data_IF_986424965319
#
_entry.id   IF_986424965319
#
_cell.length_a   1.000
_cell.length_b   1.000
_cell.length_c   1.000
_cell.angle_alpha   90.00
_cell.angle_beta   90.00
_cell.angle_gamma   90.00
#
_symmetry.space_group_name_H-M   'P 1'
#
loop_
_entity.id
_entity.type
_entity.pdbx_description
1 polymer ?
#
# COMPACT_ATOMS: atom_id res chain seq x y z
N UNK A 1 -56.60 -14.56 -6.58
CA UNK A 1 -55.65 -13.57 -6.61
C UNK A 1 -54.78 -13.71 -5.36
N UNK A 2 -53.37 -14.71 -5.56
CA UNK A 2 -52.69 -15.41 -4.13
C UNK A 2 -51.44 -13.98 -3.89
N UNK A 3 -51.80 -12.94 -3.05
CA UNK A 3 -51.04 -12.23 -3.28
C UNK A 3 -49.93 -12.77 -2.16
N UNK A 4 -48.50 -12.96 -3.07
CA UNK A 4 -47.41 -13.22 -2.60
C UNK A 4 -46.77 -12.90 -1.45
N UNK A 5 -47.11 -13.64 -0.23
CA UNK A 5 -45.42 -12.54 1.09
C UNK A 5 -44.77 -12.78 0.73
N UNK A 6 -44.16 -11.54 0.39
CA UNK A 6 -42.73 -11.30 -0.35
C UNK A 6 -42.66 -11.50 1.71
N UNK A 7 -41.07 -12.43 1.61
CA UNK A 7 -40.40 -13.12 2.73
C UNK A 7 -39.74 -11.46 3.26
N UNK A 8 -39.97 -11.84 4.97
CA UNK A 8 -39.47 -10.71 5.88
C UNK A 8 -38.03 -10.04 5.03
N UNK A 9 -37.61 -11.41 5.05
CA UNK A 9 -35.82 -11.72 4.76
C UNK A 9 -35.24 -10.92 3.40
N UNK A 10 -36.43 -11.20 2.95
CA UNK A 10 -36.11 -10.39 0.70
C UNK A 10 -36.27 -9.08 1.01
N UNK A 11 -37.24 -8.40 1.84
CA UNK A 11 -37.90 -6.86 2.11
C UNK A 11 -36.88 -6.00 2.84
N UNK A 12 -35.98 -6.57 4.00
CA UNK A 12 -35.29 -6.40 4.72
C UNK A 12 -33.64 -6.21 4.29
N UNK A 13 -33.60 -7.53 3.02
CA UNK A 13 -32.09 -6.97 2.15
C UNK A 13 -32.58 -6.07 0.99
N UNK A 14 -33.91 -6.03 0.10
CA UNK A 14 -33.89 -4.99 -0.03
C UNK A 14 -33.62 -3.50 0.27
N UNK A 15 -34.18 -3.27 1.21
CA UNK A 15 -34.13 -1.56 2.12
C UNK A 15 -32.80 -1.92 2.63
N UNK A 16 -32.26 -2.65 2.86
CA UNK A 16 -30.21 -2.61 2.81
C UNK A 16 -29.52 -1.83 1.78
N UNK A 17 -29.72 -2.63 0.51
CA UNK A 17 -29.58 -2.60 -0.43
C UNK A 17 -30.23 -0.97 -1.21
N UNK A 18 -31.21 -0.41 -0.90
CA UNK A 18 -31.22 1.00 -0.89
C UNK A 18 -30.78 2.01 -0.22
N UNK A 19 -30.41 1.23 1.07
CA UNK A 19 -29.82 2.62 1.59
C UNK A 19 -28.24 2.40 1.45
N UNK A 20 -27.53 1.55 0.87
CA UNK A 20 -26.72 1.57 0.26
C UNK A 20 -26.43 2.36 -0.90
N UNK A 21 -27.27 2.01 -1.90
CA UNK A 21 -27.47 2.79 -2.91
C UNK A 21 -27.34 4.21 -2.98
N UNK A 22 -28.47 4.89 -1.91
CA UNK A 22 -28.63 6.41 -1.37
C UNK A 22 -27.08 6.71 -0.62
N UNK A 23 -26.44 6.15 -0.39
CA UNK A 23 -24.90 6.76 0.38
C UNK A 23 -23.96 6.96 -0.73
N UNK A 24 -24.02 6.07 -1.51
CA UNK A 24 -23.28 6.37 -2.59
C UNK A 24 -23.43 7.50 -3.75
N UNK A 25 -24.61 7.38 -3.69
CA UNK A 25 -25.79 8.45 -4.47
C UNK A 25 -25.24 10.00 -3.86
N UNK A 26 -25.73 9.93 -2.54
CA UNK A 26 -25.04 11.05 -1.44
C UNK A 26 -24.22 11.19 -1.50
N UNK A 27 -23.19 10.48 -1.75
CA UNK A 27 -21.15 11.16 -1.65
C UNK A 27 -20.31 10.35 -2.45
N UNK A 28 -20.84 10.36 -3.96
CA UNK A 28 -20.08 9.64 -5.21
C UNK A 28 -18.72 9.72 -5.32
N UNK A 29 -17.89 11.34 -4.86
CA UNK A 29 -16.93 11.24 -4.97
C UNK A 29 -16.15 10.90 -3.75
N UNK A 30 -16.51 10.92 -2.73
CA UNK A 30 -15.96 10.67 -1.38
C UNK A 30 -15.91 8.54 -1.46
N UNK A 31 -17.07 7.86 -1.97
CA UNK A 31 -17.00 6.49 -2.36
C UNK A 31 -16.17 6.30 -3.12
N UNK A 32 -16.05 7.26 -4.52
CA UNK A 32 -14.76 6.55 -5.15
C UNK A 32 -13.27 6.77 -5.06
N UNK A 33 -13.03 7.89 -4.20
CA UNK A 33 -11.99 7.49 -3.32
C UNK A 33 -11.68 7.12 -2.64
N UNK A 34 -12.12 6.91 -1.52
CA UNK A 34 -12.48 5.11 -0.68
C UNK A 34 -11.56 4.35 -1.74
N UNK A 35 -12.91 3.29 -2.64
CA UNK A 35 -12.19 2.44 -3.30
C UNK A 35 -11.03 2.54 -4.10
N UNK A 36 -10.48 3.43 -4.67
CA UNK A 36 -9.76 4.45 -5.09
C UNK A 36 -8.30 3.69 -4.29
N UNK A 37 -8.39 4.62 -3.07
CA UNK A 37 -7.04 4.25 -1.89
C UNK A 37 -7.26 2.93 -1.66
N UNK A 38 -8.60 1.93 -1.30
CA UNK A 38 -8.18 1.14 -0.91
C UNK A 38 -7.37 0.24 -1.81
N UNK A 39 -7.83 0.36 -3.06
CA UNK A 39 -7.14 -0.23 -4.08
C UNK A 39 -5.69 -0.22 -4.59
N UNK A 40 -5.34 0.73 -3.88
CA UNK A 40 -3.92 1.61 -4.18
C UNK A 40 -2.97 0.71 -2.70
N UNK A 41 -3.73 0.75 -1.82
CA UNK A 41 -3.20 -0.06 -0.61
C UNK A 41 -3.23 -1.96 -0.74
N UNK A 42 -4.47 -2.36 -1.30
CA UNK A 42 -3.85 -3.61 -1.47
C UNK A 42 -2.76 -3.90 -2.65
N UNK A 43 -2.93 -2.69 -3.89
CA UNK A 43 -1.80 -2.89 -4.73
C UNK A 43 -0.10 -3.14 -4.09
N UNK A 44 -0.20 -1.72 -3.24
CA UNK A 44 0.86 -1.71 -1.99
C UNK A 44 1.36 -3.06 -1.24
N UNK A 45 0.33 -3.56 -0.88
CA UNK A 45 0.60 -4.93 -0.07
C UNK A 45 1.08 -5.65 -0.68
N UNK A 46 0.34 -6.14 -2.12
CA UNK A 46 0.84 -7.04 -3.00
C UNK A 46 2.43 -6.81 -3.39
N UNK A 47 2.93 -5.54 -3.96
CA UNK A 47 3.60 -5.27 -4.20
C UNK A 47 5.10 -5.02 -3.27
N UNK A 48 4.76 -4.66 -2.62
CA UNK A 48 5.52 -4.79 -1.24
C UNK A 48 5.88 -6.07 0.12
N UNK A 49 4.83 -7.20 -0.73
CA UNK A 49 5.20 -8.10 -0.02
C UNK A 49 6.19 -8.98 0.40
N UNK A 50 6.32 -8.87 2.12
CA UNK A 50 7.85 -9.55 2.35
C UNK A 50 8.76 -7.63 2.68
N UNK A 51 8.20 -6.88 2.44
CA UNK A 51 9.14 -5.62 2.90
C UNK A 51 8.63 -5.20 4.11
N UNK A 52 9.62 -4.61 5.19
CA UNK A 52 9.53 -4.15 5.99
C UNK A 52 9.55 -2.60 5.76
N UNK A 53 8.66 -1.89 6.59
CA UNK A 53 9.51 -0.58 6.72
C UNK A 53 10.44 -0.62 7.79
N UNK A 54 11.57 0.46 7.43
CA UNK A 54 12.57 0.62 8.08
C UNK A 54 12.74 2.49 8.23
N UNK A 55 12.54 2.60 9.40
CA UNK A 55 12.26 4.29 9.69
C UNK A 55 13.36 4.88 9.42
N UNK A 56 14.61 4.77 9.69
CA UNK A 56 16.35 5.44 9.62
C UNK A 56 16.44 5.60 8.00
N UNK A 57 15.41 4.76 7.41
CA UNK A 57 16.09 4.87 5.68
C UNK A 57 14.71 5.28 5.62
N UNK A 58 13.69 5.17 5.79
CA UNK A 58 12.63 5.92 5.00
C UNK A 58 11.76 5.41 3.87
N UNK A 59 11.85 3.83 3.41
CA UNK A 59 11.87 2.95 2.95
C UNK A 59 11.18 1.56 3.22
N UNK A 60 10.98 0.66 2.28
CA UNK A 60 10.70 -0.93 2.41
C UNK A 60 11.59 -1.16 2.20
N UNK A 61 11.96 -1.89 3.02
CA UNK A 61 13.47 -3.25 2.77
C UNK A 61 12.87 -4.25 2.65
N UNK A 62 13.52 -5.45 1.97
CA UNK A 62 12.75 -6.72 1.37
C UNK A 62 13.70 -7.68 3.24
N UNK A 63 12.43 -8.45 4.34
CA UNK A 63 13.10 -7.97 5.23
C UNK A 63 13.98 -10.25 4.83
N UNK A 64 13.58 -10.74 3.80
CA UNK A 64 13.95 -12.34 3.60
C UNK A 64 15.80 -12.17 3.36
N UNK A 65 16.69 -11.01 3.06
CA UNK A 65 17.70 -11.00 3.08
C UNK A 65 18.11 -10.52 3.69
N UNK A 66 19.71 -10.92 4.01
CA UNK A 66 20.75 -10.22 5.37
C UNK A 66 21.41 -9.93 4.93
N UNK A 67 21.93 -9.90 3.17
CA UNK A 67 22.64 -8.47 3.03
C UNK A 67 21.71 -7.68 1.79
N UNK A 68 22.00 -6.48 1.91
CA UNK A 68 21.04 -5.37 1.36
C UNK A 68 22.49 -4.45 0.61
N UNK A 69 22.09 -4.21 -0.37
CA UNK A 69 22.92 -2.86 -1.15
C UNK A 69 22.08 -1.82 -1.58
N UNK A 70 22.59 -0.93 -2.52
CA UNK A 70 22.14 -0.13 -3.58
C UNK A 70 22.87 0.19 -4.96
N UNK A 71 21.61 0.64 -5.74
CA UNK A 71 22.56 1.07 -6.98
C UNK A 71 21.87 2.70 -6.62
N UNK A 72 23.07 3.28 -7.62
CA UNK A 72 23.07 4.94 -7.84
C UNK A 72 23.87 4.84 -9.34
N UNK A 73 22.63 5.88 -10.25
CA UNK A 73 23.13 6.35 -11.09
C UNK A 73 23.46 8.13 -11.03
N UNK A 74 24.49 8.25 -12.32
CA UNK A 74 24.24 9.79 -12.29
C UNK A 74 23.25 10.82 -12.35
N UNK A 75 22.49 10.37 -11.62
CA UNK A 75 20.48 11.31 -11.72
C UNK A 75 20.71 11.28 -10.10
N UNK A 76 21.73 10.19 -9.66
CA UNK A 76 21.50 10.67 -8.34
C UNK A 76 22.50 12.13 -7.76
N UNK A 77 21.90 13.03 -6.57
CA UNK A 77 22.83 13.96 -6.39
C UNK A 77 23.90 13.24 -5.62
N UNK A 78 24.46 14.65 -4.68
CA UNK A 78 25.51 14.16 -3.99
C UNK A 78 25.02 13.03 -2.44
N UNK A 79 26.02 12.06 -2.48
CA UNK A 79 25.54 10.90 -1.81
C UNK A 79 26.30 11.44 -0.49
N UNK A 80 26.14 11.60 0.75
CA UNK A 80 26.91 11.05 2.08
C UNK A 80 27.14 9.92 2.15
N UNK A 81 28.30 9.26 1.49
CA UNK A 81 28.63 8.22 1.50
C UNK A 81 28.90 7.54 3.30
N UNK A 82 29.40 8.19 3.84
CA UNK A 82 29.98 8.30 5.25
C UNK A 82 28.78 8.27 6.15
N UNK A 83 27.50 9.04 6.10
CA UNK A 83 26.50 8.73 6.28
C UNK A 83 25.64 7.51 6.39
N UNK A 84 25.95 6.90 4.68
CA UNK A 84 25.37 5.75 4.15
C UNK A 84 26.08 4.22 4.89
N UNK A 85 27.52 4.67 5.34
CA UNK A 85 27.85 3.38 6.04
C UNK A 85 27.80 3.17 7.55
N UNK A 86 27.63 4.56 8.12
CA UNK A 86 27.13 4.52 9.35
C UNK A 86 25.49 4.18 9.98
N UNK A 87 24.69 3.61 8.56
CA UNK A 87 23.19 3.45 8.83
C UNK A 87 23.00 2.08 9.19
N UNK A 88 22.65 2.00 10.62
CA UNK A 88 22.30 0.66 11.15
C UNK A 88 20.81 0.83 11.53
N UNK A 89 20.00 0.08 11.17
CA UNK A 89 18.72 -0.10 11.93
C UNK A 89 18.24 -1.88 11.82
N UNK A 90 18.44 -2.21 13.29
CA UNK A 90 17.39 -3.34 13.62
C UNK A 90 18.10 -4.37 12.98
N UNK A 91 19.46 -4.41 13.22
CA UNK A 91 20.18 -5.21 12.14
C UNK A 91 20.71 -5.27 10.81
N UNK A 92 19.94 -4.05 10.09
CA UNK A 92 19.79 -4.26 8.46
C UNK A 92 21.13 -2.88 8.46
N UNK A 93 21.67 -2.96 7.52
CA UNK A 93 23.20 -1.74 6.87
C UNK A 93 23.36 -1.91 5.39
N UNK A 94 23.59 -1.00 5.17
CA UNK A 94 24.10 -1.62 3.34
C UNK A 94 25.21 -1.96 3.43
N UNK A 95 25.25 -3.28 2.87
CA UNK A 95 26.78 -3.85 2.68
C UNK A 95 27.74 -3.30 1.25
N UNK A 96 27.12 -3.22 0.03
CA UNK A 96 27.61 -3.13 -1.07
C UNK A 96 27.01 -1.49 -1.75
N UNK A 97 27.10 -1.46 -2.88
CA UNK A 97 26.54 -0.62 -3.16
C UNK A 97 26.88 -0.17 -5.00
N UNK A 98 26.72 -0.36 -6.06
CA UNK A 98 26.80 -0.52 -7.35
C UNK A 98 26.49 0.81 -8.02
N UNK A 99 27.54 1.48 -8.29
CA UNK A 99 27.99 2.99 -9.08
C UNK A 99 27.71 2.98 -10.03
N UNK A 100 27.10 2.90 -11.07
CA UNK A 100 26.89 2.95 -12.59
C UNK A 100 26.67 4.41 -12.86
N UNK A 101 27.75 4.50 -14.11
CA UNK A 101 27.87 5.65 -14.56
C UNK A 101 27.11 6.45 -15.64
N UNK A 102 25.93 5.65 -15.62
CA UNK A 102 24.90 5.77 -17.04
C UNK A 102 23.85 7.10 -16.76
#
# INVERSE_FOLDING_TARGET
>A
MQLRITSRKKLTALLCALVLISIVAIYPRQTVNFFYSTAVQITDYIHFYGYRPVKSFAIRIPASYTIHGIDVSRWQERIDWQRVAKMRDNGIRLQFAFIKAT
#
